data_IF_866355812240
#
_entry.id   IF_866355812240
#
_cell.length_a   1.000
_cell.length_b   1.000
_cell.length_c   1.000
_cell.angle_alpha   90.00
_cell.angle_beta   90.00
_cell.angle_gamma   90.00
#
_symmetry.space_group_name_H-M   'P 1'
#
loop_
_entity.id
_entity.type
_entity.pdbx_description
1 polymer ?
#
# COMPACT_ATOMS: atom_id res chain seq x y z
N UNK A 1 14.27 43.64 29.11
CA UNK A 1 14.55 41.96 28.51
C UNK A 1 14.07 41.97 29.28
N UNK A 2 12.96 40.98 28.97
CA UNK A 2 12.06 40.28 29.45
C UNK A 2 11.84 38.52 29.10
N UNK A 3 12.12 37.79 29.79
CA UNK A 3 12.43 36.16 29.06
C UNK A 3 11.46 35.89 28.62
N UNK A 4 12.37 35.22 27.28
CA UNK A 4 11.75 34.37 26.17
C UNK A 4 10.97 33.54 27.41
N UNK A 5 9.26 33.00 27.47
CA UNK A 5 9.13 32.13 27.77
C UNK A 5 9.41 30.90 26.51
N UNK A 6 9.94 29.96 27.47
CA UNK A 6 9.93 28.79 26.71
C UNK A 6 8.63 27.89 26.82
N UNK A 7 8.10 27.94 25.25
CA UNK A 7 7.03 27.36 25.02
C UNK A 7 7.73 25.74 25.39
N UNK A 8 7.41 25.33 26.30
CA UNK A 8 7.28 23.98 26.73
C UNK A 8 6.03 23.05 25.98
N UNK A 9 6.39 22.73 24.72
CA UNK A 9 5.88 21.83 24.13
C UNK A 9 5.80 20.09 25.05
N UNK A 10 4.95 20.34 25.87
CA UNK A 10 4.14 19.23 26.26
C UNK A 10 3.96 18.33 25.74
N UNK A 11 4.93 17.46 24.93
CA UNK A 11 3.76 15.90 24.56
C UNK A 11 2.91 15.50 25.89
N UNK A 12 1.69 15.86 26.01
CA UNK A 12 0.35 15.45 27.01
C UNK A 12 -0.01 14.17 25.44
N UNK A 13 0.31 13.15 25.86
CA UNK A 13 -0.69 12.05 25.52
C UNK A 13 -2.21 12.57 25.89
N UNK A 14 -2.85 12.81 24.93
CA UNK A 14 -4.16 13.35 25.38
C UNK A 14 -4.64 12.12 26.15
N UNK A 15 -5.58 11.82 26.98
CA UNK A 15 -6.20 11.22 27.38
C UNK A 15 -7.45 10.90 26.30
N UNK A 16 -7.79 10.04 25.65
CA UNK A 16 -8.65 9.75 24.49
C UNK A 16 -10.24 10.23 25.19
N UNK A 17 -11.01 11.00 24.13
CA UNK A 17 -11.93 11.52 24.53
C UNK A 17 -13.17 10.80 24.28
N UNK A 18 -14.34 10.81 24.97
CA UNK A 18 -14.95 9.91 25.33
C UNK A 18 -15.72 9.32 23.50
N UNK A 19 -15.96 10.15 22.66
CA UNK A 19 -15.72 9.76 21.27
C UNK A 19 -15.15 9.08 20.57
N UNK A 20 -13.69 9.38 20.56
CA UNK A 20 -12.57 8.88 20.24
C UNK A 20 -12.42 7.49 21.14
N UNK A 21 -13.16 7.12 21.66
CA UNK A 21 -13.07 5.88 22.86
C UNK A 21 -15.00 5.27 21.60
N UNK A 22 -15.80 5.90 21.54
CA UNK A 22 -16.52 5.45 20.60
C UNK A 22 -15.82 4.88 19.47
N UNK A 23 -15.29 5.56 18.80
CA UNK A 23 -14.88 4.98 17.28
C UNK A 23 -14.21 4.45 17.11
N UNK A 24 -13.42 3.76 18.25
CA UNK A 24 -12.37 2.69 18.55
C UNK A 24 -13.38 1.51 18.60
N UNK A 25 -14.00 1.60 19.52
CA UNK A 25 -14.92 0.37 20.02
C UNK A 25 -16.17 0.10 18.82
N UNK A 26 -16.71 1.29 17.43
CA UNK A 26 -16.93 0.54 16.25
C UNK A 26 -16.21 0.44 15.46
N UNK A 27 -14.77 0.79 15.64
CA UNK A 27 -13.55 -0.13 14.78
C UNK A 27 -13.50 -1.53 15.14
N UNK A 28 -13.53 -1.91 16.43
CA UNK A 28 -13.70 -3.26 16.56
C UNK A 28 -15.18 -3.72 16.47
N UNK A 29 -16.52 -3.26 16.57
CA UNK A 29 -17.34 -3.80 15.76
C UNK A 29 -17.35 -4.44 14.59
N UNK A 30 -16.77 -3.61 13.69
CA UNK A 30 -16.76 -3.86 12.65
C UNK A 30 -15.96 -5.26 12.42
N UNK A 31 -14.82 -5.73 13.11
CA UNK A 31 -13.54 -6.52 13.18
C UNK A 31 -14.18 -7.43 13.57
N UNK A 32 -14.99 -7.50 14.56
CA UNK A 32 -16.36 -9.06 14.89
C UNK A 32 -17.19 -9.26 14.13
N UNK A 33 -17.61 -8.41 13.34
CA UNK A 33 -18.75 -8.48 12.11
C UNK A 33 -18.02 -9.18 11.29
N UNK A 34 -16.65 -8.92 10.39
CA UNK A 34 -16.18 -9.51 9.74
C UNK A 34 -16.02 -11.14 9.66
N UNK A 35 -15.34 -11.03 11.08
CA UNK A 35 -14.76 -12.44 12.15
C UNK A 35 -15.93 -13.58 12.27
N UNK A 36 -17.17 -12.97 12.67
CA UNK A 36 -18.33 -13.70 12.75
C UNK A 36 -18.74 -14.11 11.10
N UNK A 37 -18.80 -13.25 10.08
CA UNK A 37 -19.20 -13.62 8.45
C UNK A 37 -18.19 -14.57 7.63
N UNK A 38 -17.35 -14.86 7.72
CA UNK A 38 -16.05 -15.65 7.52
C UNK A 38 -16.41 -17.06 7.82
N UNK A 39 -16.60 -17.85 6.91
CA UNK A 39 -16.55 -19.46 7.33
C UNK A 39 -15.40 -20.04 7.65
N UNK A 40 -14.66 -19.88 7.75
CA UNK A 40 -13.10 -20.17 8.57
C UNK A 40 -12.16 -19.21 8.75
N UNK A 41 -12.25 -18.67 9.93
CA UNK A 41 -11.50 -17.26 10.96
C UNK A 41 -9.73 -17.41 10.61
N UNK A 42 -9.60 -19.05 10.86
CA UNK A 42 -7.94 -19.42 10.81
C UNK A 42 -7.26 -19.14 9.14
N UNK A 43 -8.19 -18.93 8.07
CA UNK A 43 -8.06 -18.70 7.01
C UNK A 43 -7.38 -17.40 6.84
N UNK A 44 -8.03 -16.77 7.76
CA UNK A 44 -7.74 -15.21 7.60
C UNK A 44 -7.24 -14.57 8.45
N UNK A 45 -6.84 -15.42 9.12
CA UNK A 45 -5.81 -15.13 10.51
C UNK A 45 -4.52 -15.08 10.04
N UNK A 46 -3.79 -14.66 9.79
CA UNK A 46 -1.80 -14.52 9.75
C UNK A 46 -1.38 -13.17 10.80
N UNK A 47 -0.55 -13.74 11.33
CA UNK A 47 -0.06 -12.78 12.87
C UNK A 47 0.99 -11.72 11.90
N UNK A 48 1.91 -12.16 10.99
CA UNK A 48 3.11 -11.35 10.41
C UNK A 48 2.13 -10.37 9.83
N UNK A 49 1.24 -10.81 8.58
CA UNK A 49 0.50 -10.10 7.67
C UNK A 49 -0.29 -8.86 8.65
N UNK A 50 -0.93 -9.53 9.76
CA UNK A 50 -1.30 -8.71 10.29
C UNK A 50 -0.89 -7.04 11.28
N UNK A 51 0.24 -8.00 11.63
CA UNK A 51 1.36 -7.04 11.82
C UNK A 51 1.73 -5.78 10.77
N UNK A 52 1.99 -5.71 9.51
CA UNK A 52 2.65 -5.07 8.64
C UNK A 52 1.03 -4.41 7.91
N UNK A 53 0.49 -4.87 7.79
CA UNK A 53 -0.51 -4.37 7.40
C UNK A 53 -1.48 -3.80 7.99
N UNK A 54 -2.09 -4.06 9.10
CA UNK A 54 -3.22 -3.54 9.82
C UNK A 54 -2.73 -2.51 11.16
N UNK A 55 -1.65 -3.20 11.96
CA UNK A 55 -1.33 -2.69 13.26
C UNK A 55 -0.22 -1.48 12.74
N UNK A 56 0.65 -1.27 12.02
CA UNK A 56 0.60 -0.55 11.33
C UNK A 56 0.56 0.93 10.61
N UNK A 57 -0.53 0.32 10.13
CA UNK A 57 -1.64 1.45 9.74
C UNK A 57 -2.42 1.96 10.71
N UNK A 58 -2.64 1.62 11.42
CA UNK A 58 -3.53 1.75 13.02
C UNK A 58 -2.53 2.56 13.90
N UNK A 59 -1.18 2.46 14.05
CA UNK A 59 -0.48 3.01 14.72
C UNK A 59 -0.49 4.78 14.51
N UNK A 60 0.01 4.52 13.01
CA UNK A 60 0.18 5.93 12.00
C UNK A 60 -1.02 7.02 12.43
N UNK A 61 -2.28 6.07 12.74
CA UNK A 61 -3.82 6.73 12.47
C UNK A 61 -3.92 7.42 14.16
N UNK A 62 -3.26 6.49 14.78
CA UNK A 62 -3.49 7.17 16.61
C UNK A 62 -2.23 7.87 16.74
N UNK A 63 -1.03 8.14 16.00
CA UNK A 63 0.54 9.06 16.09
C UNK A 63 -0.52 10.47 16.00
N UNK A 64 -1.00 10.66 14.10
CA UNK A 64 -1.57 11.59 13.92
C UNK A 64 -2.58 12.02 14.54
N UNK A 65 -3.61 10.70 14.98
CA UNK A 65 -5.03 12.23 15.91
C UNK A 65 -4.51 12.40 17.35
N UNK A 66 -3.83 12.43 17.71
CA UNK A 66 -3.08 12.31 19.07
C UNK A 66 -2.36 13.66 19.05
N UNK A 67 -1.79 13.84 18.05
CA UNK A 67 -0.62 15.07 17.58
C UNK A 67 -0.66 16.03 17.11
N UNK A 68 -1.83 15.56 16.37
CA UNK A 68 -1.93 16.73 15.18
C UNK A 68 -3.55 16.45 14.92
N UNK A 69 -4.45 16.37 15.68
CA UNK A 69 -6.24 15.90 15.42
C UNK A 69 -6.22 15.67 13.93
N UNK A 70 -5.78 15.11 13.28
CA UNK A 70 -6.25 14.61 12.23
C UNK A 70 -7.23 13.29 12.28
N UNK A 71 -8.59 13.48 12.01
CA UNK A 71 -9.67 12.38 12.24
C UNK A 71 -8.82 11.12 12.11
N UNK A 72 -9.17 9.85 13.28
CA UNK A 72 -8.56 8.49 12.69
C UNK A 72 -9.16 8.43 11.71
N UNK A 73 -10.48 7.87 11.45
CA UNK A 73 -11.02 7.88 10.11
C UNK A 73 -10.18 7.90 9.26
N UNK A 74 -9.81 9.84 8.75
CA UNK A 74 -9.59 10.21 7.81
C UNK A 74 -7.87 8.90 7.37
N UNK A 75 -7.45 9.13 8.63
CA UNK A 75 -5.75 8.10 8.14
C UNK A 75 -6.49 6.72 7.75
N UNK A 76 -7.53 6.27 8.35
CA UNK A 76 -7.49 4.51 7.78
C UNK A 76 -8.17 4.75 6.37
N UNK A 77 -9.04 5.56 5.87
CA UNK A 77 -9.76 5.67 4.63
C UNK A 77 -8.83 6.03 3.53
N UNK A 78 -7.54 6.66 3.99
CA UNK A 78 -6.74 7.06 2.98
C UNK A 78 -5.60 6.44 3.17
N UNK A 79 -5.21 5.64 4.74
CA UNK A 79 -3.71 4.68 4.00
C UNK A 79 -4.28 3.23 4.03
N UNK A 80 -5.17 2.84 4.25
CA UNK A 80 -5.69 1.42 4.59
C UNK A 80 -5.39 0.26 3.30
N UNK A 81 -5.82 1.09 2.11
CA UNK A 81 -5.58 0.35 1.37
C UNK A 81 -4.24 0.57 0.19
N UNK A 82 -3.56 1.49 0.78
CA UNK A 82 -2.07 1.46 0.03
C UNK A 82 -1.13 0.55 1.15
N UNK A 83 -1.35 0.43 2.17
CA UNK A 83 -0.26 -0.36 2.78
C UNK A 83 -1.36 -1.77 2.89
N UNK A 84 -2.09 -2.18 2.79
CA UNK A 84 -2.57 -3.55 2.18
C UNK A 84 -1.89 -3.98 1.28
N UNK A 85 -2.31 -2.78 0.12
CA UNK A 85 -1.51 -3.16 -1.55
C UNK A 85 0.09 -3.27 -1.01
N UNK A 86 0.78 -2.18 -0.49
CA UNK A 86 2.32 -2.89 -0.28
C UNK A 86 2.59 -3.59 0.04
N UNK A 87 1.85 -4.18 1.55
CA UNK A 87 2.49 -5.30 2.01
C UNK A 87 1.82 -6.77 1.50
N UNK A 88 0.89 -6.56 0.24
CA UNK A 88 0.91 -7.83 -0.09
C UNK A 88 1.88 -8.24 -1.61
N UNK A 89 2.10 -6.87 -2.15
CA UNK A 89 3.44 -7.15 -3.16
C UNK A 89 4.75 -7.02 -2.41
N UNK A 90 4.95 -6.89 -0.77
CA UNK A 90 6.17 -7.44 -0.68
C UNK A 90 5.88 -8.79 -0.07
N UNK A 91 4.82 -9.07 0.09
CA UNK A 91 4.26 -11.05 0.36
C UNK A 91 4.64 -11.61 -1.29
N UNK A 92 4.52 -10.53 -2.26
CA UNK A 92 4.67 -11.33 -3.44
C UNK A 92 6.20 -11.47 -4.26
N UNK A 93 6.77 -10.14 -3.62
CA UNK A 93 8.49 -10.17 -4.23
C UNK A 93 8.90 -11.56 -3.61
N UNK A 94 8.83 -11.69 -2.22
CA UNK A 94 9.42 -12.94 -1.44
C UNK A 94 9.14 -14.27 -2.13
N UNK A 95 7.82 -14.28 -2.48
CA UNK A 95 6.84 -15.05 -3.33
C UNK A 95 8.03 -15.82 -4.45
N UNK A 96 7.87 -14.60 -4.91
CA UNK A 96 8.51 -14.62 -6.53
C UNK A 96 10.18 -15.01 -6.59
N UNK A 97 11.02 -14.02 -5.68
CA UNK A 97 12.52 -15.25 -5.17
C UNK A 97 12.52 -16.41 -5.30
N UNK A 98 11.86 -16.64 -3.92
CA UNK A 98 11.90 -17.93 -4.06
C UNK A 98 11.69 -18.75 -5.07
N UNK A 99 10.85 -18.66 -5.90
CA UNK A 99 10.04 -19.93 -6.76
C UNK A 99 11.34 -19.32 -8.51
N UNK A 100 12.20 -18.30 -8.83
CA UNK A 100 12.81 -18.33 -9.67
C UNK A 100 14.36 -19.75 -9.18
N UNK A 101 14.28 -19.50 -8.21
CA UNK A 101 15.35 -20.46 -7.66
C UNK A 101 15.06 -22.00 -7.41
N UNK A 102 14.34 -22.88 -7.55
CA UNK A 102 14.22 -24.25 -7.67
C UNK A 102 12.67 -24.23 -7.41
N UNK A 103 11.96 -25.08 -8.32
CA UNK A 103 11.05 -26.01 -8.18
C UNK A 103 9.48 -24.98 -7.53
N UNK A 104 8.59 -24.41 -8.42
CA UNK A 104 7.78 -24.03 -8.00
C UNK A 104 6.76 -25.33 -7.32
N UNK A 105 6.30 -25.35 -6.62
CA UNK A 105 5.22 -26.26 -5.88
C UNK A 105 4.03 -25.54 -5.78
N UNK A 106 2.80 -26.11 -6.30
CA UNK A 106 1.47 -25.58 -6.13
C UNK A 106 1.30 -25.36 -4.80
N UNK A 107 1.15 -25.87 -3.72
CA UNK A 107 1.05 -25.57 -2.07
C UNK A 107 1.71 -24.58 -1.60
N UNK A 108 3.33 -23.93 -2.13
CA UNK A 108 3.75 -22.89 -1.71
C UNK A 108 3.00 -21.21 -2.54
N UNK A 109 3.14 -21.90 -4.08
CA UNK A 109 2.33 -20.75 -4.79
C UNK A 109 1.06 -20.41 -4.09
N UNK A 110 -0.02 -21.21 -3.44
CA UNK A 110 -1.16 -21.00 -3.00
C UNK A 110 -1.02 -20.24 -2.17
N UNK A 111 -0.18 -20.70 -0.96
CA UNK A 111 -0.42 -20.25 0.24
C UNK A 111 0.56 -19.23 0.17
N UNK A 112 1.33 -18.42 -0.67
CA UNK A 112 1.72 -16.89 -0.97
C UNK A 112 0.71 -15.92 -1.51
N UNK A 113 0.01 -16.36 -2.49
CA UNK A 113 -1.08 -15.71 -3.20
C UNK A 113 -2.05 -15.75 -1.96
N UNK A 114 -2.27 -16.44 -1.34
CA UNK A 114 -3.76 -16.50 0.17
C UNK A 114 -3.27 -15.63 0.91
N UNK A 115 -1.62 -15.55 1.59
CA UNK A 115 -1.62 -13.90 1.99
C UNK A 115 -1.40 -12.98 1.60
N UNK A 116 -0.92 -12.85 0.08
CA UNK A 116 -1.01 -11.38 -0.37
C UNK A 116 -2.31 -10.98 0.02
N UNK A 117 -3.70 -11.70 -0.41
CA UNK A 117 -4.79 -11.24 -0.85
C UNK A 117 -5.28 -10.87 0.30
N UNK A 118 -5.01 -11.64 1.62
CA UNK A 118 -5.30 -11.27 2.91
C UNK A 118 -4.81 -10.00 3.68
N UNK A 119 -3.39 -9.52 2.87
CA UNK A 119 -2.63 -8.52 3.47
C UNK A 119 -3.72 -7.20 3.01
N UNK A 120 -3.50 -7.52 1.31
CA UNK A 120 -5.08 -6.47 1.02
C UNK A 120 -6.27 -6.30 1.89
N UNK A 121 -6.24 -7.65 1.90
CA UNK A 121 -8.18 -7.87 2.37
C UNK A 121 -7.82 -7.20 4.09
N UNK A 122 -6.89 -7.47 4.98
CA UNK A 122 -6.97 -6.19 6.17
C UNK A 122 -6.75 -5.07 5.71
N UNK A 123 -6.02 -4.40 4.66
CA UNK A 123 -6.43 -3.26 3.93
C UNK A 123 -7.56 -2.50 3.88
N UNK A 124 -8.33 -3.42 3.34
CA UNK A 124 -9.75 -3.04 3.06
C UNK A 124 -10.34 -2.84 3.72
N UNK A 125 -10.44 -3.98 5.55
CA UNK A 125 -11.26 -3.69 6.53
C UNK A 125 -11.37 -2.46 7.33
N UNK A 126 -9.55 -2.17 7.33
CA UNK A 126 -9.27 -0.42 7.75
C UNK A 126 -9.94 0.20 6.72
N UNK A 127 -10.03 0.66 5.73
CA UNK A 127 -10.64 1.13 4.64
C UNK A 127 -12.25 1.47 5.13
N UNK A 128 -12.88 0.20 5.66
CA UNK A 128 -14.30 0.16 5.98
C UNK A 128 -14.56 0.93 7.17
N UNK A 129 -13.90 0.59 8.14
CA UNK A 129 -13.62 1.04 9.43
C UNK A 129 -13.43 2.37 9.53
N UNK A 130 -12.57 3.55 8.16
CA UNK A 130 -12.06 4.53 8.12
C UNK A 130 -13.53 5.25 7.38
N UNK A 131 -14.23 4.80 6.69
CA UNK A 131 -15.03 5.06 5.85
C UNK A 131 -16.69 5.04 6.73
N UNK A 132 -16.71 4.06 7.42
CA UNK A 132 -18.35 3.91 8.72
C UNK A 132 -18.30 5.33 9.70
N UNK A 133 -16.37 5.71 9.78
CA UNK A 133 -16.54 6.53 10.92
C UNK A 133 -16.37 7.95 10.09
N UNK A 134 -16.04 8.09 9.03
CA UNK A 134 -16.04 8.95 8.55
C UNK A 134 -17.13 10.44 8.40
N UNK A 135 -17.18 11.63 8.54
CA UNK A 135 -18.10 12.54 8.68
C UNK A 135 -17.50 13.51 7.40
N UNK A 136 -18.94 13.95 6.72
CA UNK A 136 -18.47 14.96 5.39
C UNK A 136 -18.07 16.35 6.41
N UNK A 137 -18.38 16.67 7.27
CA UNK A 137 -17.50 17.83 8.19
C UNK A 137 -15.98 17.91 8.79
N UNK A 138 -15.68 16.46 8.67
CA UNK A 138 -14.28 16.41 8.69
C UNK A 138 -12.82 17.37 7.90
N UNK A 139 -13.33 16.67 6.36
CA UNK A 139 -12.58 17.62 5.29
C UNK A 139 -12.01 18.74 5.28
N UNK A 140 -13.46 19.81 6.50
CA UNK A 140 -12.67 21.17 6.67
C UNK A 140 -12.05 21.23 8.13
N UNK A 141 -11.74 20.01 8.52
CA UNK A 141 -10.13 19.93 9.80
C UNK A 141 -9.34 20.90 9.29
N UNK A 142 -9.01 22.13 9.51
CA UNK A 142 -7.45 22.87 9.62
C UNK A 142 -6.57 21.62 10.45
N UNK A 143 -6.16 20.53 9.79
CA UNK A 143 -5.42 19.94 10.36
C UNK A 143 -4.00 20.71 10.56
N UNK A 144 -3.25 21.24 11.48
CA UNK A 144 -1.51 22.07 11.57
C UNK A 144 -1.15 20.75 10.95
N UNK A 145 -0.20 21.17 10.05
CA UNK A 145 1.18 21.20 9.41
C UNK A 145 1.71 20.15 10.46
N UNK A 146 2.38 19.20 9.74
CA UNK A 146 3.00 17.95 10.75
C UNK A 146 4.28 18.34 10.58
N UNK A 147 5.34 18.66 12.15
CA UNK A 147 6.53 18.53 12.19
C UNK A 147 7.67 18.24 11.41
N UNK A 148 8.62 18.83 10.90
CA UNK A 148 9.62 17.95 10.21
C UNK A 148 10.41 16.55 10.84
N UNK A 149 10.37 16.58 11.92
CA UNK A 149 10.65 15.62 12.76
C UNK A 149 9.83 14.55 12.82
N UNK A 150 8.68 14.91 13.05
CA UNK A 150 7.19 13.96 12.94
C UNK A 150 7.21 13.08 11.49
N UNK A 151 7.34 14.04 10.54
CA UNK A 151 7.37 13.15 9.32
C UNK A 151 8.41 12.62 8.94
N UNK A 152 9.91 13.18 9.25
CA UNK A 152 11.04 11.39 9.26
C UNK A 152 10.43 10.78 10.06
N UNK A 153 10.16 10.73 11.27
CA UNK A 153 10.00 9.61 12.14
C UNK A 153 8.67 8.81 11.58
N UNK A 154 7.48 9.33 10.88
CA UNK A 154 6.94 8.54 10.61
C UNK A 154 7.13 8.31 9.40
N UNK A 155 7.91 8.62 8.20
CA UNK A 155 8.34 8.07 7.04
C UNK A 155 9.43 7.05 7.16
N UNK A 156 10.03 7.19 8.07
CA UNK A 156 11.09 5.95 8.73
C UNK A 156 10.50 4.81 9.16
N UNK A 157 9.88 5.38 9.92
CA UNK A 157 8.79 3.96 10.95
C UNK A 157 7.91 2.92 9.93
N UNK A 158 7.22 3.56 8.67
CA UNK A 158 6.75 3.25 7.85
C UNK A 158 7.70 2.46 7.01
N UNK A 159 8.81 3.31 6.30
CA UNK A 159 9.47 2.18 5.21
C UNK A 159 10.71 1.47 6.03
N UNK A 160 11.02 1.87 7.09
CA UNK A 160 11.53 0.17 8.45
C UNK A 160 10.72 -0.18 8.04
N UNK A 161 9.82 -0.19 8.35
CA UNK A 161 8.86 -1.49 8.64
C UNK A 161 8.66 -2.17 7.58
N UNK A 162 8.48 -1.94 6.27
CA UNK A 162 8.48 -2.22 4.69
C UNK A 162 9.66 -2.97 4.58
N UNK A 163 11.05 -2.12 5.08
CA UNK A 163 11.98 -3.16 4.29
C UNK A 163 12.42 -3.73 5.85
N UNK A 164 11.95 -3.85 7.14
CA UNK A 164 11.99 -5.55 7.95
C UNK A 164 11.50 -6.62 7.39
N UNK A 165 9.91 -6.06 6.93
CA UNK A 165 9.21 -7.08 6.37
C UNK A 165 9.89 -7.83 5.46
N UNK A 166 10.67 -7.04 4.42
CA UNK A 166 11.10 -7.54 3.14
C UNK A 166 12.44 -8.64 3.61
N UNK A 167 13.33 -7.95 4.51
CA UNK A 167 14.17 -9.16 5.20
C UNK A 167 13.64 -10.47 6.29
N UNK A 168 12.89 -10.30 6.47
CA UNK A 168 12.16 -11.11 8.09
C UNK A 168 11.90 -12.20 7.42
N UNK A 169 11.57 -12.22 5.61
CA UNK A 169 10.44 -13.54 4.96
C UNK A 169 11.18 -14.93 4.88
N UNK A 170 10.54 -15.75 4.27
CA UNK A 170 11.15 -16.91 4.25
C UNK A 170 12.54 -16.80 3.35
N UNK A 171 12.56 -16.16 2.29
CA UNK A 171 13.74 -15.76 1.94
C UNK A 171 15.40 -15.62 2.58
N UNK A 172 15.75 -16.71 2.99
CA UNK A 172 17.06 -16.55 3.96
C UNK A 172 17.80 -15.16 3.16
N UNK A 173 18.30 -14.19 4.13
CA UNK A 173 19.24 -13.21 4.09
C UNK A 173 20.47 -13.43 3.45
N UNK A 174 20.67 -14.98 3.18
CA UNK A 174 22.32 -15.77 2.91
C UNK A 174 21.99 -15.38 1.01
N UNK A 175 21.38 -15.67 0.54
CA UNK A 175 21.25 -15.78 -0.76
C UNK A 175 21.61 -14.42 -1.97
N UNK A 176 21.63 -13.11 -1.08
CA UNK A 176 22.51 -12.23 -1.96
C UNK A 176 21.42 -11.68 -3.36
N UNK A 177 19.83 -12.24 -3.31
CA UNK A 177 18.52 -11.64 -4.14
C UNK A 177 18.63 -10.25 -3.65
N UNK A 178 18.75 -9.76 -4.95
CA UNK A 178 18.14 -8.39 -5.39
C UNK A 178 16.38 -7.86 -5.11
N UNK A 179 16.29 -7.40 -4.07
CA UNK A 179 14.56 -7.24 -3.67
C UNK A 179 14.28 -6.33 -4.44
N UNK A 180 14.87 -5.20 -4.98
CA UNK A 180 14.43 -4.62 -5.97
C UNK A 180 14.88 -4.12 -7.25
N UNK A 181 13.61 -4.31 -7.99
CA UNK A 181 13.70 -4.92 -9.70
C UNK A 181 13.92 -3.18 -10.45
N UNK A 182 15.35 -3.12 -10.79
CA UNK A 182 15.70 -1.54 -11.49
C UNK A 182 14.52 -1.06 -12.34
N UNK A 183 14.20 -1.91 -13.05
CA UNK A 183 13.23 -1.30 -14.93
C UNK A 183 12.04 -0.66 -13.79
N UNK A 184 11.37 -1.19 -13.05
CA UNK A 184 10.05 -0.71 -12.55
C UNK A 184 10.59 0.41 -12.00
N UNK A 185 11.51 0.23 -11.26
CA UNK A 185 12.09 1.41 -10.38
C UNK A 185 12.22 2.95 -11.28
N UNK A 186 13.14 2.65 -12.10
CA UNK A 186 13.43 3.72 -13.44
C UNK A 186 11.77 4.24 -13.67
N UNK A 187 10.96 3.43 -14.02
CA UNK A 187 9.93 3.81 -14.61
C UNK A 187 8.93 5.04 -13.36
N UNK A 188 9.16 4.49 -12.38
CA UNK A 188 9.19 5.17 -11.32
C UNK A 188 9.40 6.56 -10.73
N UNK A 189 10.63 6.71 -10.85
CA UNK A 189 11.62 8.08 -10.78
C UNK A 189 11.22 8.61 -11.95
N UNK A 190 11.30 7.88 -13.64
CA UNK A 190 11.00 8.93 -14.40
C UNK A 190 9.53 10.14 -14.36
N UNK A 191 8.82 8.95 -14.30
CA UNK A 191 7.37 9.36 -14.15
C UNK A 191 6.84 10.71 -13.01
N UNK A 192 7.89 10.44 -11.66
CA UNK A 192 8.12 11.43 -10.81
C UNK A 192 8.74 12.81 -10.82
N UNK A 193 9.76 12.69 -11.62
CA UNK A 193 10.76 13.84 -12.30
C UNK A 193 9.59 14.14 -13.30
N UNK A 194 8.95 13.63 -14.13
CA UNK A 194 8.25 14.06 -15.31
C UNK A 194 7.02 14.98 -14.69
N UNK A 195 6.25 14.63 -13.99
CA UNK A 195 5.00 14.96 -13.45
C UNK A 195 5.46 16.41 -12.54
N UNK A 196 6.85 16.24 -11.79
CA UNK A 196 7.52 16.77 -10.87
C UNK A 196 7.71 18.79 -11.71
N UNK A 197 8.58 17.97 -13.47
CA UNK A 197 8.99 19.42 -14.25
C UNK A 197 7.75 20.05 -14.75
N UNK A 198 6.88 18.99 -15.50
CA UNK A 198 5.78 19.36 -15.97
C UNK A 198 4.39 19.95 -15.37
N UNK A 199 4.72 20.15 -14.18
CA UNK A 199 3.59 20.12 -13.45
C UNK A 199 3.79 21.30 -11.72
N UNK A 200 5.28 21.62 -12.04
CA UNK A 200 5.44 22.48 -10.85
C UNK A 200 4.90 23.76 -10.30
N UNK A 201 4.91 24.50 -11.47
CA UNK A 201 4.34 25.57 -11.27
C UNK A 201 2.53 25.34 -11.09
N UNK A 202 1.75 24.15 -11.64
CA UNK A 202 0.48 24.39 -11.23
C UNK A 202 -0.44 23.38 -9.75
N UNK A 203 0.75 22.42 -9.71
CA UNK A 203 -0.01 21.55 -8.58
C UNK A 203 1.40 21.55 -7.45
N UNK A 204 1.03 21.53 -6.62
CA UNK A 204 1.59 20.75 -5.33
C UNK A 204 2.66 19.55 -5.27
N UNK A 205 3.57 19.58 -4.70
CA UNK A 205 4.64 18.25 -4.29
C UNK A 205 4.33 17.17 -4.46
N UNK A 206 3.53 17.21 -3.24
CA UNK A 206 2.44 16.01 -2.32
C UNK A 206 1.16 15.09 -3.98
N UNK A 207 0.93 16.54 -4.44
CA UNK A 207 -0.26 15.99 -5.40
C UNK A 207 0.55 15.51 -6.40
N UNK A 208 1.64 16.33 -7.23
CA UNK A 208 2.56 15.65 -8.25
C UNK A 208 3.28 14.00 -7.96
N UNK A 209 3.47 13.63 -6.50
CA UNK A 209 3.98 12.48 -6.28
C UNK A 209 2.62 11.37 -6.38
N UNK A 210 1.75 12.03 -5.36
CA UNK A 210 0.34 11.56 -5.81
C UNK A 210 -0.06 10.59 -7.36
N UNK A 211 -0.41 11.73 -8.13
CA UNK A 211 -0.27 11.30 -9.31
C UNK A 211 0.58 10.61 -9.79
N UNK A 212 1.74 10.55 -9.41
CA UNK A 212 2.78 9.77 -10.13
C UNK A 212 2.82 8.35 -9.96
N UNK A 213 2.42 8.19 -8.42
CA UNK A 213 2.06 7.30 -7.77
C UNK A 213 1.02 5.78 -8.78
N UNK A 214 -0.09 6.40 -8.91
CA UNK A 214 -1.00 5.78 -9.93
C UNK A 214 -0.59 5.60 -11.58
N UNK A 215 -0.05 6.47 -11.91
CA UNK A 215 0.85 6.60 -12.94
C UNK A 215 1.70 5.20 -13.02
N UNK A 216 2.61 5.40 -12.08
CA UNK A 216 3.54 4.02 -11.83
C UNK A 216 2.64 2.87 -11.80
N UNK A 217 1.66 2.56 -10.99
CA UNK A 217 0.56 1.23 -11.34
C UNK A 217 0.20 1.22 -12.40
N UNK A 218 -0.36 1.88 -12.71
CA UNK A 218 -1.24 1.45 -13.99
C UNK A 218 -0.09 0.94 -15.31
N UNK A 219 0.85 1.47 -15.45
CA UNK A 219 1.79 1.51 -16.52
C UNK A 219 2.38 0.51 -16.50
N UNK A 220 3.25 0.30 -14.92
CA UNK A 220 3.77 -1.60 -15.38
C UNK A 220 2.89 -2.62 -14.80
N UNK A 221 1.81 -2.46 -15.15
CA UNK A 221 0.52 -3.56 -15.27
C UNK A 221 0.15 -3.69 -16.59
N UNK A 222 0.15 -2.16 -17.36
CA UNK A 222 -0.07 -2.35 -19.02
C UNK A 222 1.54 -2.62 -19.63
N UNK A 223 2.34 -2.68 -19.01
CA UNK A 223 3.54 -2.97 -19.44
C UNK A 223 3.54 -4.65 -19.15
N UNK A 224 3.36 -5.42 -18.43
CA UNK A 224 3.44 -6.47 -18.25
C UNK A 224 2.25 -7.17 -18.93
N UNK A 225 1.36 -6.61 -19.14
CA UNK A 225 0.08 -6.79 -19.85
C UNK A 225 0.48 -6.54 -21.70
N UNK A 226 1.01 -6.24 -22.31
CA UNK A 226 1.74 -5.92 -23.30
C UNK A 226 2.90 -6.81 -23.64
N UNK A 227 3.36 -7.06 -22.67
CA UNK A 227 4.63 -8.42 -23.04
C UNK A 227 4.07 -9.86 -22.59
N UNK A 228 2.93 -10.22 -22.15
CA UNK A 228 2.73 -10.87 -21.88
C UNK A 228 1.58 -11.95 -22.89
N UNK A 229 1.34 -10.39 -23.84
CA UNK A 229 0.46 -11.17 -25.23
C UNK A 229 1.34 -10.90 -26.05
N UNK A 230 2.90 -10.15 -26.40
CA UNK A 230 3.77 -10.47 -26.72
C UNK A 230 4.52 -11.72 -27.39
N UNK A 231 4.65 -12.76 -25.92
CA UNK A 231 4.76 -13.05 -25.69
C UNK A 231 4.06 -14.97 -25.85
N UNK A 232 3.12 -14.73 -25.26
CA UNK A 232 2.27 -15.91 -25.74
C UNK A 232 2.42 -16.22 -27.01
N UNK A 233 1.68 -15.24 -27.91
CA UNK A 233 1.97 -15.33 -29.21
C UNK A 233 3.30 -15.41 -30.48
N UNK A 234 4.25 -15.78 -29.42
CA UNK A 234 5.77 -16.10 -30.20
C UNK A 234 6.12 -17.37 -29.98
N UNK A 235 5.39 -18.32 -28.96
CA UNK A 235 5.86 -19.91 -28.67
C UNK A 235 5.29 -20.48 -30.18
N UNK A 236 6.16 -21.53 -30.98
CA UNK A 236 5.40 -21.86 -32.06
C UNK A 236 4.69 -23.13 -31.86
N UNK A 237 4.29 -23.13 -30.58
CA UNK A 237 2.81 -24.45 -30.48
C UNK A 237 1.95 -23.98 -29.84
N UNK A 238 1.78 -22.40 -29.70
CA UNK A 238 0.62 -21.62 -29.00
C UNK A 238 0.50 -22.32 -27.56
N UNK A 239 0.59 -23.51 -27.18
CA UNK A 239 0.62 -24.36 -26.39
C UNK A 239 -0.07 -23.78 -24.75
N UNK A 240 1.19 -23.14 -24.30
CA UNK A 240 1.15 -22.08 -23.11
C UNK A 240 1.90 -21.45 -22.91
N UNK A 241 1.86 -20.13 -21.76
CA UNK A 241 3.34 -19.69 -21.59
C UNK A 241 3.84 -20.41 -20.28
N UNK A 242 5.15 -20.95 -20.28
CA UNK A 242 5.81 -21.32 -19.35
C UNK A 242 5.37 -20.46 -17.84
N UNK A 243 5.31 -21.05 -17.06
CA UNK A 243 4.93 -20.38 -15.40
C UNK A 243 6.41 -19.52 -15.21
N UNK A 244 7.18 -19.78 -15.77
CA UNK A 244 8.48 -19.12 -15.30
C UNK A 244 8.37 -17.88 -15.64
N UNK A 245 8.15 -17.73 -17.33
CA UNK A 245 8.15 -16.24 -17.86
C UNK A 245 6.74 -15.14 -17.57
N UNK A 246 5.58 -16.07 -16.83
CA UNK A 246 4.32 -15.40 -16.63
C UNK A 246 4.69 -15.07 -15.22
N UNK A 247 5.78 -15.78 -14.64
CA UNK A 247 5.94 -15.06 -12.85
C UNK A 247 7.32 -14.09 -12.97
N UNK A 248 7.95 -13.58 -13.61
CA UNK A 248 8.49 -12.81 -14.18
C UNK A 248 7.60 -11.32 -14.24
N UNK A 249 6.81 -11.62 -15.49
CA UNK A 249 5.66 -10.83 -16.09
C UNK A 249 5.16 -10.20 -14.57
N UNK A 250 4.54 -10.96 -13.92
CA UNK A 250 3.30 -10.82 -13.26
C UNK A 250 4.62 -9.96 -11.44
N UNK A 251 6.07 -10.47 -11.59
CA UNK A 251 6.96 -9.66 -10.59
C UNK A 251 7.09 -8.18 -11.58
N UNK A 252 6.99 -8.23 -12.54
CA UNK A 252 7.26 -6.69 -13.14
C UNK A 252 5.93 -6.04 -12.19
N UNK A 253 4.96 -6.17 -12.67
CA UNK A 253 3.87 -5.77 -12.01
C UNK A 253 3.35 -5.56 -11.22
N UNK A 254 3.60 -6.39 -9.89
CA UNK A 254 4.17 -6.40 -9.06
C UNK A 254 5.25 -5.11 -8.34
N UNK A 255 6.46 -5.46 -8.76
CA UNK A 255 7.19 -3.91 -8.32
C UNK A 255 6.85 -2.64 -8.37
N UNK A 256 5.89 -2.64 -9.94
CA UNK A 256 5.23 -1.52 -10.16
C UNK A 256 3.85 -0.96 -9.08
N UNK A 257 2.89 -1.89 -8.19
CA UNK A 257 2.43 -2.05 -7.02
C UNK A 257 3.38 -1.33 -5.88
N UNK A 258 4.50 -2.24 -5.67
CA UNK A 258 5.09 -1.90 -4.59
C UNK A 258 5.85 -0.26 -4.74
N UNK A 259 6.30 0.12 -5.54
CA UNK A 259 6.74 1.45 -5.45
C UNK A 259 5.39 2.39 -6.20
N UNK A 260 4.54 2.65 -6.78
CA UNK A 260 3.10 3.24 -6.78
C UNK A 260 2.65 3.60 -5.10
N UNK A 261 1.87 2.26 -4.80
CA UNK A 261 2.11 2.22 -3.22
C UNK A 261 2.71 2.78 -2.61
N UNK A 262 4.09 3.18 -2.70
CA UNK A 262 5.21 3.44 -1.96
C UNK A 262 5.10 5.08 -1.70
N UNK A 263 4.84 5.45 -3.53
CA UNK A 263 4.90 6.69 -3.68
C UNK A 263 3.67 7.07 -2.69
N UNK A 264 2.43 6.46 -3.13
CA UNK A 264 1.15 7.10 -2.73
C UNK A 264 1.20 7.49 -0.98
N UNK A 265 1.65 6.27 -0.16
CA UNK A 265 1.91 6.72 1.16
C UNK A 265 3.14 7.85 1.41
N UNK A 266 4.20 8.36 0.69
CA UNK A 266 4.79 9.31 1.20
C UNK A 266 4.11 10.59 0.64
N UNK A 267 3.62 10.32 -0.43
CA UNK A 267 2.54 11.54 -0.49
C UNK A 267 1.42 11.98 0.30
N UNK A 268 1.01 11.22 0.84
CA UNK A 268 0.10 11.35 1.90
C UNK A 268 0.47 12.26 3.36
N UNK A 269 1.97 10.68 3.66
CA UNK A 269 3.01 11.79 4.86
C UNK A 269 3.54 13.33 4.27
N UNK A 270 3.87 13.45 2.57
CA UNK A 270 4.08 14.57 2.32
C UNK A 270 3.24 15.59 2.56
N UNK A 271 2.07 15.39 1.99
CA UNK A 271 0.82 16.29 1.80
C UNK A 271 0.78 17.14 3.26
N UNK A 272 0.59 15.97 4.45
CA UNK A 272 0.54 16.74 6.04
C UNK A 272 1.70 17.55 6.24
N UNK A 273 2.82 17.28 5.84
CA UNK A 273 4.11 18.37 5.84
C UNK A 273 3.79 19.75 4.85
N UNK A 274 3.43 19.39 4.07
CA UNK A 274 3.18 20.36 3.36
C UNK A 274 2.20 21.45 2.99
N UNK A 275 1.60 20.68 4.01
CA UNK A 275 0.11 21.33 3.80
C UNK A 275 -0.49 21.60 2.82
N UNK A 276 -0.62 20.12 1.78
CA UNK A 276 -1.06 20.24 0.62
C UNK A 276 -2.26 19.12 0.70
N UNK A 277 -2.99 18.39 1.75
CA UNK A 277 -3.37 17.59 1.95
C UNK A 277 -5.30 18.14 1.19
N UNK A 278 -5.50 19.02 2.16
CA UNK A 278 -6.69 19.13 0.89
C UNK A 278 -6.98 19.47 -0.54
N UNK A 279 -5.99 19.66 -1.17
CA UNK A 279 -5.53 20.04 -2.69
C UNK A 279 -5.51 18.82 -3.23
N UNK A 280 -5.42 17.63 -2.37
CA UNK A 280 -5.39 16.46 -3.06
C UNK A 280 -6.91 15.40 -2.49
N UNK A 281 -7.59 15.26 -3.34
CA UNK A 281 -8.56 14.07 -3.28
C UNK A 281 -7.83 12.85 -3.23
N UNK A 282 -8.10 12.23 -1.83
CA UNK A 282 -6.98 10.84 -1.26
C UNK A 282 -8.29 10.07 -1.70
N UNK A 283 -9.69 9.99 -1.54
CA UNK A 283 -10.70 9.03 -1.71
C UNK A 283 -10.49 9.09 -2.99
N UNK A 284 -11.00 9.76 -4.21
CA UNK A 284 -10.54 9.27 -5.47
C UNK A 284 -9.37 8.55 -5.77
N UNK A 285 -8.26 9.29 -5.36
CA UNK A 285 -6.90 8.49 -5.76
C UNK A 285 -6.83 7.08 -5.35
N UNK A 286 -7.51 6.86 -4.10
CA UNK A 286 -7.47 5.53 -3.32
C UNK A 286 -8.41 4.80 -4.35
N UNK A 287 -9.88 4.93 -4.94
CA UNK A 287 -10.43 3.80 -5.58
C UNK A 287 -9.48 3.85 -6.71
N UNK A 288 -8.98 4.63 -7.55
CA UNK A 288 -8.06 3.86 -8.65
C UNK A 288 -7.11 2.81 -8.40
N UNK A 289 -6.36 3.22 -7.11
CA UNK A 289 -5.53 1.94 -7.16
C UNK A 289 -5.74 0.76 -6.30
N UNK A 290 -7.12 1.06 -5.83
CA UNK A 290 -8.44 -0.26 -5.78
C UNK A 290 -8.31 -1.09 -7.21
N UNK A 291 -8.61 -0.04 -8.20
CA UNK A 291 -9.34 -0.63 -9.74
C UNK A 291 -7.83 -1.29 -9.93
N UNK A 292 -7.02 -0.63 -10.33
CA UNK A 292 -5.83 -0.80 -10.69
C UNK A 292 -4.88 -2.53 -9.52
N UNK A 293 -5.40 -2.45 -8.39
CA UNK A 293 -4.92 -3.73 -7.87
C UNK A 293 -5.79 -4.62 -8.08
N UNK A 294 -6.95 -4.66 -8.49
CA UNK A 294 -8.05 -5.42 -8.64
C UNK A 294 -7.50 -6.07 -10.41
N UNK A 295 -7.11 -5.16 -10.96
CA UNK A 295 -6.94 -5.59 -12.81
C UNK A 295 -5.73 -6.46 -12.65
N UNK A 296 -4.67 -6.07 -11.51
CA UNK A 296 -3.44 -6.84 -11.15
C UNK A 296 -3.90 -8.07 -10.87
N UNK A 297 -4.75 -8.65 -9.72
CA UNK A 297 -5.22 -10.05 -9.65
C UNK A 297 -6.21 -10.53 -10.30
N UNK A 298 -6.31 -9.85 -11.59
CA UNK A 298 -8.30 -10.73 -12.40
C UNK A 298 -6.78 -11.27 -13.43
N UNK A 299 -5.54 -10.19 -13.48
CA UNK A 299 -4.55 -10.56 -14.82
C UNK A 299 -3.74 -11.90 -14.04
N UNK A 300 -3.31 -11.68 -13.05
CA UNK A 300 -2.23 -12.51 -12.33
C UNK A 300 -2.82 -13.83 -11.49
N UNK A 301 -4.63 -13.89 -11.09
CA UNK A 301 -5.13 -15.18 -10.22
C UNK A 301 -6.46 -15.42 -10.77
N UNK A 302 -7.01 -14.71 -12.08
CA UNK A 302 -7.73 -15.04 -12.83
C UNK A 302 -7.74 -16.33 -13.37
N UNK A 303 -8.49 -17.55 -13.43
CA UNK A 303 -9.40 -18.24 -14.00
C UNK A 303 -8.51 -18.55 -16.03
N UNK A 304 -8.26 -19.03 -16.52
CA UNK A 304 -7.62 -18.92 -17.93
C UNK A 304 -8.48 -18.14 -19.12
N UNK A 305 -7.49 -17.37 -19.00
CA UNK A 305 -7.78 -16.25 -20.71
C UNK A 305 -8.52 -17.28 -21.81
N UNK A 306 -8.76 -16.61 -22.53
CA UNK A 306 -9.23 -16.83 -24.14
C UNK A 306 -7.97 -17.83 -24.71
N UNK A 307 -7.04 -17.75 -24.29
CA UNK A 307 -5.84 -19.33 -24.94
C UNK A 307 -6.29 -20.37 -24.43
N UNK A 308 -7.21 -20.94 -23.47
CA UNK A 308 -7.64 -21.94 -23.03
C UNK A 308 -8.93 -22.39 -23.84
N UNK A 309 -9.48 -21.54 -24.82
CA UNK A 309 -10.50 -22.01 -25.87
C UNK A 309 -10.23 -22.02 -27.19
N UNK A 310 -8.78 -22.21 -27.87
CA UNK A 310 -8.41 -22.68 -29.30
C UNK A 310 -7.78 -23.58 -29.26
#
# INVERSE_FOLDING_TARGET
MQSLESTENKYHWAKLSAEQWRDRAIGWLIIILFALVVPDINLFINFSALVYAFFLTMIVADILERLYKLHFSVTLLTLGIPMGIVSSSVGLVQMFIVYNADSATVIAVSGGTSIMLLTTFYGLILCVIGFSLYNDDENNINTSPINLKTFLCLTCFVYGSIYVSMIVGPSNPTTGYDYLSIQPLLLSLGLLILFHLSRAKKKGMAENICDASIATTITSIMIALIMLYSNFGSDPNFENIGVNQFLELANYANYGLLYGGSLYIFSFLLSLYTNEFHKINFKLRNWHLVEAFSFYVFMTLAAPSLFELV
#
